data_IF_612403393392
#
_entry.id   IF_612403393392
#
_cell.length_a   1.000
_cell.length_b   1.000
_cell.length_c   1.000
_cell.angle_alpha   90.00
_cell.angle_beta   90.00
_cell.angle_gamma   90.00
#
_symmetry.space_group_name_H-M   'P 1'
#
loop_
_entity.id
_entity.type
_entity.pdbx_description
1 polymer ?
#
# COMPACT_ATOMS: atom_id res chain seq x y z
N UNK A 1 9.68 -16.22 4.49
CA UNK A 1 9.14 -14.96 3.69
C UNK A 1 9.92 -14.90 2.96
N UNK A 2 9.55 -14.67 1.39
CA UNK A 2 10.35 -14.10 0.47
C UNK A 2 10.25 -12.32 0.43
N UNK A 3 11.78 -11.75 0.40
CA UNK A 3 11.47 -10.20 0.57
C UNK A 3 11.75 -9.84 -0.85
N UNK A 4 10.85 -8.99 -1.73
CA UNK A 4 10.92 -8.13 -3.06
C UNK A 4 11.57 -7.11 -2.88
N UNK A 5 12.69 -6.46 -3.27
CA UNK A 5 13.05 -5.26 -3.55
C UNK A 5 12.34 -4.64 -5.06
N UNK A 6 11.38 -4.29 -5.52
CA UNK A 6 10.86 -4.27 -6.93
C UNK A 6 10.99 -3.20 -7.29
N UNK A 7 12.48 -2.47 -8.19
CA UNK A 7 12.80 -1.52 -8.94
C UNK A 7 11.87 -1.09 -9.78
N UNK A 8 10.92 -1.46 -10.08
CA UNK A 8 9.75 -1.18 -11.34
C UNK A 8 9.20 -0.37 -11.00
N UNK A 9 8.61 1.11 -11.28
CA UNK A 9 8.09 1.96 -10.42
C UNK A 9 6.48 2.58 -11.27
N UNK A 10 6.28 1.86 -12.28
CA UNK A 10 4.70 1.30 -13.08
C UNK A 10 4.19 1.09 -11.94
N UNK A 11 3.35 1.91 -12.01
CA UNK A 11 1.99 1.64 -10.94
C UNK A 11 0.87 0.50 -11.05
N UNK A 12 1.08 0.31 -11.79
CA UNK A 12 0.04 -1.08 -12.77
C UNK A 12 0.80 -2.26 -12.73
N UNK A 13 1.97 -2.39 -12.79
CA UNK A 13 2.83 -3.58 -12.86
C UNK A 13 2.60 -3.71 -10.73
N UNK A 14 3.23 -2.80 -10.59
CA UNK A 14 3.35 -2.84 -9.48
C UNK A 14 1.92 -3.60 -8.69
N UNK A 15 1.05 -2.70 -8.55
CA UNK A 15 -0.38 -3.25 -8.18
C UNK A 15 -0.83 -4.75 -8.83
N UNK A 16 -0.67 -5.07 -9.76
CA UNK A 16 -0.55 -6.17 -10.61
C UNK A 16 0.37 -7.51 -9.88
N UNK A 17 1.22 -7.18 -9.96
CA UNK A 17 2.44 -8.01 -9.04
C UNK A 17 1.50 -8.19 -7.57
N UNK A 18 1.35 -7.31 -6.44
CA UNK A 18 0.16 -7.50 -5.25
C UNK A 18 -0.55 -8.50 -5.69
N UNK A 19 -1.40 -8.34 -6.37
CA UNK A 19 -2.78 -8.76 -6.67
C UNK A 19 -2.42 -10.43 -7.11
N UNK A 20 -1.31 -10.70 -8.23
CA UNK A 20 -0.72 -11.74 -8.39
C UNK A 20 -0.01 -12.73 -7.64
N UNK A 21 0.39 -12.14 -6.44
CA UNK A 21 1.65 -12.88 -5.25
C UNK A 21 0.24 -13.54 -4.20
N UNK A 22 -0.70 -12.53 -3.51
CA UNK A 22 -2.23 -12.59 -2.80
C UNK A 22 -2.94 -13.56 -3.82
N UNK A 23 -2.95 -13.70 -4.90
CA UNK A 23 -3.88 -14.52 -5.56
C UNK A 23 -3.58 -16.26 -6.26
N UNK A 24 -2.15 -15.39 -6.51
CA UNK A 24 -1.95 -16.84 -7.51
C UNK A 24 -0.46 -17.90 -6.64
N UNK A 25 -0.11 -17.10 -5.49
CA UNK A 25 1.11 -17.40 -4.77
C UNK A 25 0.52 -18.25 -3.34
N UNK A 26 1.62 -19.39 -2.77
CA UNK A 26 1.43 -19.96 -1.21
C UNK A 26 1.85 -19.46 -0.46
N UNK A 27 3.43 -19.29 -0.66
CA UNK A 27 4.32 -18.67 -0.03
C UNK A 27 3.94 -17.01 0.51
N UNK A 28 4.61 -16.80 1.53
CA UNK A 28 4.70 -15.46 2.22
C UNK A 28 5.47 -14.45 1.39
N UNK A 29 4.94 -13.20 1.84
CA UNK A 29 6.19 -12.40 0.65
C UNK A 29 5.92 -10.88 1.40
N UNK A 30 7.11 -10.08 1.20
CA UNK A 30 6.72 -8.63 1.80
C UNK A 30 7.52 -8.04 0.16
N UNK A 31 7.08 -6.99 0.15
CA UNK A 31 7.22 -6.44 -1.36
C UNK A 31 7.47 -5.12 -1.30
N UNK A 32 9.08 -4.36 -1.01
CA UNK A 32 8.52 -2.81 -1.26
C UNK A 32 9.13 -2.25 -2.87
N UNK A 33 8.33 -1.51 -3.07
CA UNK A 33 8.13 -0.58 -4.10
C UNK A 33 7.76 1.01 -4.10
N UNK A 34 7.75 1.28 -5.86
CA UNK A 34 7.74 2.82 -5.49
C UNK A 34 7.34 2.69 -7.16
N UNK A 35 6.56 4.01 -7.22
CA UNK A 35 5.81 4.43 -8.62
C UNK A 35 6.55 6.05 -8.96
N UNK A 36 6.20 5.97 -10.37
CA UNK A 36 5.75 7.53 -11.12
C UNK A 36 4.75 7.84 -10.40
N UNK A 37 4.61 9.42 -10.71
CA UNK A 37 3.29 10.50 -10.52
C UNK A 37 2.49 9.49 -10.52
N UNK A 38 1.07 9.12 -9.92
CA UNK A 38 0.26 8.15 -9.64
C UNK A 38 -0.98 8.39 -8.63
N UNK A 39 -2.27 8.23 -8.99
CA UNK A 39 -3.47 8.46 -8.49
C UNK A 39 -3.85 6.73 -8.08
N UNK A 40 -3.50 6.47 -7.00
CA UNK A 40 -4.52 4.79 -6.89
C UNK A 40 -5.69 4.98 -6.15
N UNK A 41 -6.82 4.66 -6.50
CA UNK A 41 -8.06 4.55 -6.14
C UNK A 41 -8.07 3.11 -5.71
N UNK A 42 -9.28 3.51 -4.04
CA UNK A 42 -9.42 1.87 -3.79
C UNK A 42 -10.19 1.17 -4.63
N UNK A 43 -10.70 -0.10 -4.52
CA UNK A 43 -11.37 -1.20 -4.95
C UNK A 43 -13.18 -0.80 -5.51
N UNK A 44 -13.31 0.11 -4.95
CA UNK A 44 -15.36 0.45 -4.35
C UNK A 44 -15.16 2.11 -5.15
N UNK A 45 -13.96 2.65 -5.41
CA UNK A 45 -13.91 4.67 -5.48
C UNK A 45 -14.47 4.25 -6.76
N UNK A 46 -15.45 5.41 -6.65
CA UNK A 46 -15.87 5.91 -8.64
C UNK A 46 -14.83 7.10 -9.02
N UNK A 47 -13.86 6.62 -9.93
CA UNK A 47 -13.12 7.97 -10.27
C UNK A 47 -13.21 9.30 -10.62
N UNK A 48 -14.92 9.48 -10.99
CA UNK A 48 -14.90 11.06 -11.24
C UNK A 48 -15.79 11.31 -9.76
N UNK A 49 -16.00 10.64 -8.82
CA UNK A 49 -15.91 11.49 -7.33
C UNK A 49 -13.99 11.86 -6.54
N UNK A 50 -13.37 10.74 -6.85
CA UNK A 50 -12.05 11.35 -6.70
C UNK A 50 -11.13 12.08 -7.06
N UNK A 51 -11.52 12.00 -7.80
CA UNK A 51 -10.05 12.55 -8.96
C UNK A 51 -10.73 13.96 -9.84
N UNK A 52 -9.93 14.92 -10.56
CA UNK A 52 -9.87 15.45 -11.37
C UNK A 52 -9.30 14.98 -12.64
N UNK A 53 -10.41 14.53 -13.51
CA UNK A 53 -9.70 13.48 -14.77
C UNK A 53 -8.92 13.98 -15.67
N UNK A 54 -9.57 16.01 -16.08
CA UNK A 54 -8.53 16.40 -16.42
C UNK A 54 -7.17 16.54 -15.71
N UNK A 55 -7.01 17.35 -15.49
CA UNK A 55 -5.80 17.41 -14.33
C UNK A 55 -4.77 16.21 -14.47
N UNK A 56 -5.29 15.07 -14.16
CA UNK A 56 -4.51 14.06 -14.46
C UNK A 56 -3.79 13.62 -15.52
N UNK A 57 -4.69 14.04 -16.48
CA UNK A 57 -3.87 13.73 -18.17
C UNK A 57 -3.52 14.96 -18.47
N UNK A 58 -3.25 15.96 -18.10
CA UNK A 58 -2.80 17.23 -18.24
C UNK A 58 -1.08 17.57 -17.75
N UNK A 59 -1.21 16.81 -16.47
CA UNK A 59 0.17 16.44 -15.43
C UNK A 59 0.84 15.18 -15.81
N UNK A 60 0.07 14.17 -16.79
CA UNK A 60 0.74 12.53 -17.14
C UNK A 60 0.83 11.88 -15.80
N UNK A 61 -0.42 11.93 -14.55
CA UNK A 61 -0.28 11.33 -13.69
C UNK A 61 -0.74 10.06 -14.37
N UNK A 62 -0.40 8.73 -13.76
CA UNK A 62 -1.49 7.39 -13.95
C UNK A 62 -2.15 7.73 -12.86
N UNK A 63 -3.41 7.08 -13.53
CA UNK A 63 -4.52 6.52 -12.76
C UNK A 63 -4.75 5.05 -12.47
N UNK A 64 -4.61 4.40 -11.14
CA UNK A 64 -4.46 2.89 -11.10
C UNK A 64 -5.91 2.82 -9.99
N UNK A 65 -5.87 1.71 -10.27
CA UNK A 65 -7.23 1.07 -8.85
C UNK A 65 -6.96 -0.49 -8.40
N UNK A 66 -6.42 -0.07 -7.09
CA UNK A 66 -5.44 -1.28 -6.69
C UNK A 66 -6.54 -2.17 -5.73
N UNK A 67 -6.51 -3.70 -5.93
CA UNK A 67 -7.38 -4.42 -5.12
C UNK A 67 -7.84 -4.48 -3.97
N UNK A 68 -7.69 -3.71 -2.73
CA UNK A 68 -7.69 -3.40 -1.73
C UNK A 68 -8.65 -2.38 -1.62
N UNK A 69 -9.43 -1.75 -0.38
CA UNK A 69 -10.83 -1.01 -0.02
C UNK A 69 -9.85 0.08 0.14
N UNK A 70 -10.65 1.30 0.59
CA UNK A 70 -10.34 2.59 1.60
C UNK A 70 -10.03 3.54 -0.35
N UNK A 71 -9.66 4.96 0.82
CA UNK A 71 -9.56 5.90 -0.05
C UNK A 71 -8.41 6.35 -1.14
N UNK A 72 -8.23 7.31 -1.92
CA UNK A 72 -7.77 7.61 -2.98
C UNK A 72 -6.46 8.06 -2.73
N UNK A 73 -5.25 7.86 -2.95
CA UNK A 73 -4.29 8.11 -1.94
C UNK A 73 -3.28 8.48 -3.58
N UNK A 74 -2.15 9.32 -3.46
CA UNK A 74 -1.39 9.92 -4.43
C UNK A 74 0.10 9.60 -4.39
N UNK A 75 0.82 9.16 -4.98
CA UNK A 75 2.20 7.93 -5.00
C UNK A 75 2.88 8.82 -6.01
N UNK A 76 4.29 9.03 -5.87
CA UNK A 76 5.24 9.17 -6.87
C UNK A 76 6.43 8.49 -5.88
N UNK A 77 8.22 9.00 -6.58
CA UNK A 77 9.20 8.48 -6.18
C UNK A 77 9.72 8.76 -4.87
N UNK A 78 9.07 9.71 -4.08
CA UNK A 78 9.33 10.13 -2.39
C UNK A 78 8.12 9.41 -1.87
N UNK A 79 7.56 8.63 -2.01
CA UNK A 79 6.79 7.72 -1.28
C UNK A 79 7.18 6.03 -1.64
N UNK A 80 7.34 5.55 -0.86
CA UNK A 80 7.83 3.70 -0.29
C UNK A 80 6.47 3.17 0.24
N UNK A 81 5.72 1.97 -0.63
CA UNK A 81 5.04 1.38 -0.61
C UNK A 81 5.34 0.04 0.13
N UNK A 82 5.09 -0.44 1.17
CA UNK A 82 5.60 -1.68 2.25
C UNK A 82 3.88 -2.45 1.69
N UNK A 83 4.15 -3.72 1.53
CA UNK A 83 3.16 -4.94 1.09
C UNK A 83 3.30 -5.77 1.44
N UNK A 84 2.40 -6.91 2.28
CA UNK A 84 2.82 -7.68 3.27
C UNK A 84 1.62 -9.06 2.86
N UNK A 85 2.20 -10.01 2.38
CA UNK A 85 1.11 -10.69 2.04
C UNK A 85 1.10 -12.59 2.60
N UNK A 86 0.56 -12.68 3.49
CA UNK A 86 0.76 -13.71 4.01
C UNK A 86 -0.65 -14.76 4.12
N UNK A 87 -0.23 -16.23 4.55
CA UNK A 87 -1.36 -17.13 4.59
C UNK A 87 -1.46 -17.03 5.96
N UNK A 88 -2.85 -16.84 6.86
CA UNK A 88 -2.97 -16.68 8.20
C UNK A 88 -4.59 -17.21 8.63
N UNK A 89 -4.71 -17.87 9.65
CA UNK A 89 -5.99 -18.85 9.81
C UNK A 89 -6.41 -17.57 10.92
N UNK A 90 -6.52 -16.78 11.04
CA UNK A 90 -6.78 -15.23 11.77
C UNK A 90 -6.15 -14.35 11.26
N UNK A 91 -6.67 -12.83 10.61
CA UNK A 91 -5.83 -11.84 10.00
C UNK A 91 -5.90 -10.85 11.44
N UNK A 92 -4.82 -10.21 11.80
CA UNK A 92 -3.93 -9.41 12.58
C UNK A 92 -3.19 -8.05 12.06
N UNK A 93 -4.47 -6.85 11.43
CA UNK A 93 -3.43 -6.11 10.93
C UNK A 93 -3.13 -5.05 11.55
N UNK A 94 -2.79 -5.04 12.85
CA UNK A 94 -2.46 -4.18 13.64
C UNK A 94 -0.70 -4.55 13.66
N UNK A 95 -0.68 -6.19 14.01
CA UNK A 95 0.84 -6.92 13.49
C UNK A 95 1.44 -6.15 12.49
N UNK A 96 0.75 -6.09 11.75
CA UNK A 96 2.12 -5.11 10.32
C UNK A 96 1.84 -3.57 10.36
N UNK A 97 1.22 -2.99 11.36
CA UNK A 97 1.19 -1.83 11.59
C UNK A 97 2.07 -1.62 12.57
N UNK A 98 2.42 -2.39 13.49
CA UNK A 98 3.36 -2.26 14.37
C UNK A 98 4.97 -2.70 14.33
N UNK A 99 4.68 -3.76 13.13
CA UNK A 99 6.46 -4.24 12.11
C UNK A 99 6.75 -3.00 12.00
N UNK A 100 5.71 -2.20 11.13
CA UNK A 100 6.11 -0.69 10.40
C UNK A 100 6.67 0.45 10.97
N UNK A 101 6.08 0.45 12.52
CA UNK A 101 6.85 1.55 13.43
C UNK A 101 8.00 1.00 13.95
N UNK A 102 7.71 -0.57 14.28
CA UNK A 102 8.99 -0.75 15.21
C UNK A 102 10.26 -0.68 13.80
N UNK A 103 10.36 -0.68 12.34
CA UNK A 103 10.89 -0.43 11.43
C UNK A 103 11.50 0.91 11.83
N UNK A 104 10.56 1.87 11.72
CA UNK A 104 10.96 3.32 11.70
C UNK A 104 11.39 3.29 13.15
N UNK A 105 11.29 3.25 13.86
CA UNK A 105 11.67 3.60 15.26
C UNK A 105 13.20 2.63 15.22
N UNK A 106 13.52 1.50 14.47
CA UNK A 106 15.06 1.18 14.02
C UNK A 106 15.81 2.28 13.12
N UNK A 107 15.22 2.56 12.76
CA UNK A 107 15.76 3.64 12.39
C UNK A 107 16.05 5.17 13.41
N UNK A 108 15.37 5.33 14.16
CA UNK A 108 15.69 6.28 15.41
C UNK A 108 13.99 7.57 14.94
N UNK A 109 13.34 7.02 14.23
CA UNK A 109 12.37 8.07 14.13
C UNK A 109 10.87 7.82 14.73
N UNK A 110 10.70 8.16 15.67
CA UNK A 110 9.84 8.24 16.98
C UNK A 110 8.20 8.19 16.52
N UNK A 111 7.65 7.15 15.94
CA UNK A 111 6.45 7.34 15.52
C UNK A 111 5.34 6.50 16.25
N UNK A 112 4.47 7.23 15.90
CA UNK A 112 3.00 6.34 17.00
C UNK A 112 1.46 5.99 15.90
N UNK A 113 0.60 5.49 16.06
CA UNK A 113 -0.13 5.15 15.33
C UNK A 113 -1.85 5.81 15.97
N UNK A 114 -3.13 5.84 14.51
CA UNK A 114 -3.96 6.42 14.97
C UNK A 114 -4.89 5.22 15.07
N UNK A 115 -6.59 5.37 15.54
CA UNK A 115 -7.41 4.07 15.54
C UNK A 115 -7.66 3.86 14.35
N UNK A 116 -6.96 4.81 13.11
CA UNK A 116 -7.69 4.43 11.62
C UNK A 116 -6.44 3.42 11.05
N UNK A 117 -5.54 2.82 11.73
CA UNK A 117 -4.05 2.31 11.18
C UNK A 117 -3.15 3.23 10.69
N UNK A 118 -3.60 4.55 10.97
CA UNK A 118 -2.45 5.93 10.26
C UNK A 118 -1.27 6.20 11.27
N UNK A 119 0.42 6.08 10.72
CA UNK A 119 1.13 6.54 11.30
C UNK A 119 1.68 7.86 11.36
N UNK A 120 2.36 8.17 12.45
CA UNK A 120 2.70 9.58 12.51
C UNK A 120 3.82 9.62 12.91
N UNK A 121 4.28 10.64 12.58
CA UNK A 121 5.63 11.41 12.94
C UNK A 121 5.84 13.07 13.26
N UNK A 122 6.43 13.82 14.35
CA UNK A 122 5.57 14.79 14.40
C UNK A 122 4.34 15.85 14.08
N UNK A 123 3.68 14.96 14.49
CA UNK A 123 2.15 15.03 14.53
C UNK A 123 1.57 15.09 12.95
N UNK A 124 2.60 15.06 11.81
CA UNK A 124 2.03 15.01 10.67
C UNK A 124 1.82 12.86 10.15
N UNK A 125 0.77 12.88 9.38
CA UNK A 125 0.34 11.32 9.09
C UNK A 125 1.37 11.35 8.01
N UNK A 126 2.50 10.42 7.98
CA UNK A 126 3.39 9.82 6.89
C UNK A 126 2.89 8.60 6.37
N UNK A 127 2.30 7.57 7.36
CA UNK A 127 1.72 6.79 6.20
C UNK A 127 -0.35 6.04 6.74
N UNK A 128 -0.60 5.87 5.34
CA UNK A 128 -1.63 5.37 4.89
C UNK A 128 -2.17 3.83 4.87
N UNK A 129 -2.78 3.00 5.53
CA UNK A 129 -2.68 1.22 5.25
C UNK A 129 -4.05 0.97 4.53
N UNK A 130 -4.09 0.19 3.58
CA UNK A 130 -5.12 -0.83 3.36
C UNK A 130 -4.92 -2.22 3.33
N UNK A 131 -6.03 -2.89 3.43
CA UNK A 131 -6.14 -4.69 3.74
C UNK A 131 -7.02 -4.80 2.76
N UNK A 132 -6.79 -6.33 2.26
CA UNK A 132 -7.95 -7.04 2.03
C UNK A 132 -7.69 -8.65 2.08
N UNK A 133 -8.66 -9.66 2.00
CA UNK A 133 -8.63 -10.57 2.15
C UNK A 133 -9.00 -11.61 1.18
N UNK A 134 -8.05 -12.49 0.46
CA UNK A 134 -8.43 -13.30 -0.66
C UNK A 134 -8.07 -14.95 -0.11
N UNK A 135 -9.66 -15.34 0.27
CA UNK A 135 -9.44 -16.78 0.84
C UNK A 135 -8.91 -17.07 2.68
N UNK A 136 -7.65 -17.90 2.16
CA UNK A 136 -6.81 -17.82 3.36
C UNK A 136 -5.67 -17.03 3.64
N UNK A 137 -5.52 -15.74 2.86
CA UNK A 137 -4.68 -15.23 2.60
C UNK A 137 -5.17 -13.19 2.80
N UNK A 138 -3.86 -13.04 3.11
CA UNK A 138 -4.46 -11.06 3.63
C UNK A 138 -3.41 -10.48 2.48
N UNK A 139 -3.69 -9.31 2.51
CA UNK A 139 -2.78 -8.71 2.04
C UNK A 139 -2.83 -7.09 3.10
N UNK A 140 -1.25 -6.76 3.46
CA UNK A 140 -1.99 -5.61 4.39
C UNK A 140 -0.78 -4.67 3.60
N UNK A 141 -0.89 -3.46 3.25
CA UNK A 141 -0.27 -2.50 2.63
C UNK A 141 -0.11 -0.92 3.51
N UNK A 142 0.81 -0.70 2.96
CA UNK A 142 1.29 0.97 3.71
C UNK A 142 2.14 1.98 3.09
#
# INVERSE_FOLDING_TARGET
>A
MFCIDNRCTDAYFNLAAEEYLLKKKKDNFFMMWQSVPSVVIGKHQRVRKEVDEKYIHENNILLARRFSGGGAVYHDEGNLNLSFMETVERPDFEYYLHQTVDFLESLGIVAYTDKRMGIYVDDRKVSGSAQCIHKNRVMYHC
#
